data_IF_382351167064
#
_entry.id   IF_382351167064
#
_cell.length_a   1.000
_cell.length_b   1.000
_cell.length_c   1.000
_cell.angle_alpha   90.00
_cell.angle_beta   90.00
_cell.angle_gamma   90.00
#
_symmetry.space_group_name_H-M   'P 1'
#
loop_
_entity.id
_entity.type
_entity.pdbx_description
1 polymer ?
#
# COMPACT_ATOMS: atom_id res chain seq x y z
N UNK A 1 -24.84 -7.46 22.34
CA UNK A 1 -24.62 -6.66 23.07
C UNK A 1 -23.30 -5.86 23.20
N UNK A 2 -23.26 -4.82 22.49
CA UNK A 2 -22.06 -3.86 22.18
C UNK A 2 -21.46 -3.09 23.81
N UNK A 3 -20.76 -3.37 24.39
CA UNK A 3 -20.39 -2.95 25.28
C UNK A 3 -20.13 -0.96 25.22
N UNK A 4 -20.72 -0.41 26.10
CA UNK A 4 -20.27 1.07 26.00
C UNK A 4 -18.98 0.99 27.09
N UNK A 5 -17.89 1.86 26.37
CA UNK A 5 -16.51 1.90 27.27
C UNK A 5 -17.11 3.44 28.01
N UNK A 6 -17.19 3.14 29.43
CA UNK A 6 -17.03 4.44 29.77
C UNK A 6 -16.12 5.20 29.96
N UNK A 7 -15.79 6.05 30.17
CA UNK A 7 -14.73 7.16 30.52
C UNK A 7 -15.12 7.70 31.86
N UNK A 8 -14.14 7.72 33.13
CA UNK A 8 -14.32 7.85 34.30
C UNK A 8 -14.61 9.40 34.44
N UNK A 9 -15.42 9.71 34.75
CA UNK A 9 -15.93 11.34 35.35
C UNK A 9 -16.99 11.73 34.12
N UNK A 10 -17.72 11.20 33.96
CA UNK A 10 -19.30 11.42 32.94
C UNK A 10 -20.74 11.13 33.68
N UNK A 11 -21.43 11.99 34.65
CA UNK A 11 -22.20 12.23 35.28
C UNK A 11 -23.54 11.03 34.44
N UNK A 12 -23.95 10.15 34.98
CA UNK A 12 -24.39 9.08 33.76
C UNK A 12 -26.27 9.36 34.82
N UNK A 13 -27.13 10.61 34.09
CA UNK A 13 -27.92 10.76 34.56
C UNK A 13 -28.98 10.81 32.97
N UNK A 14 -28.20 10.81 31.90
CA UNK A 14 -28.77 10.74 30.61
C UNK A 14 -30.04 9.53 30.56
N UNK A 15 -31.46 10.24 30.24
CA UNK A 15 -32.25 9.32 30.15
C UNK A 15 -32.13 8.32 28.57
N UNK A 16 -32.50 7.33 28.48
CA UNK A 16 -32.34 6.60 27.15
C UNK A 16 -33.03 7.01 26.05
N UNK A 17 -34.25 7.67 26.16
CA UNK A 17 -35.28 9.09 25.31
C UNK A 17 -33.98 10.00 24.87
N UNK A 18 -33.38 10.64 25.92
CA UNK A 18 -32.39 11.41 25.55
C UNK A 18 -31.32 10.89 24.87
N UNK A 19 -30.46 10.14 25.06
CA UNK A 19 -29.70 9.26 24.40
C UNK A 19 -30.23 8.79 22.82
N UNK A 20 -31.51 8.13 22.77
CA UNK A 20 -31.64 7.99 21.73
C UNK A 20 -32.12 9.27 20.37
N UNK A 21 -32.25 10.47 21.22
CA UNK A 21 -33.18 11.46 20.38
C UNK A 21 -32.03 11.74 19.94
N UNK A 22 -30.49 12.16 20.59
CA UNK A 22 -28.90 12.50 20.18
C UNK A 22 -28.62 11.30 19.17
N UNK A 23 -28.50 10.37 19.38
CA UNK A 23 -28.46 9.19 18.11
C UNK A 23 -28.95 9.39 17.13
N UNK A 24 -30.25 9.97 16.93
CA UNK A 24 -31.17 10.29 15.82
C UNK A 24 -30.76 11.38 14.97
N UNK A 25 -30.36 12.35 15.78
CA UNK A 25 -29.52 13.09 14.99
C UNK A 25 -28.87 13.45 14.81
N UNK A 26 -27.09 12.97 15.74
CA UNK A 26 -26.19 12.90 15.48
C UNK A 26 -25.65 11.87 14.28
N UNK A 27 -26.17 10.69 14.27
CA UNK A 27 -25.98 9.57 13.71
C UNK A 27 -26.17 9.78 11.84
N UNK A 28 -27.37 10.33 11.26
CA UNK A 28 -27.48 10.69 10.03
C UNK A 28 -25.52 11.68 9.32
N UNK A 29 -25.65 12.60 10.55
CA UNK A 29 -24.63 13.52 10.33
C UNK A 29 -23.25 13.00 10.10
N UNK A 30 -22.64 11.78 11.17
CA UNK A 30 -21.54 11.22 11.29
C UNK A 30 -21.81 10.01 10.45
N UNK A 31 -22.52 9.64 9.61
CA UNK A 31 -22.72 8.67 9.03
C UNK A 31 -22.52 9.81 7.52
N UNK A 32 -22.90 10.62 6.91
CA UNK A 32 -22.73 11.82 5.84
C UNK A 32 -20.99 11.82 6.11
N UNK A 33 -20.97 12.62 7.13
CA UNK A 33 -19.54 12.83 7.09
C UNK A 33 -18.47 11.60 6.81
N UNK A 34 -18.90 10.44 7.27
CA UNK A 34 -18.13 9.65 6.98
C UNK A 34 -18.08 9.13 5.50
N UNK A 35 -19.53 9.24 5.20
CA UNK A 35 -19.68 8.99 3.33
C UNK A 35 -18.66 10.22 2.57
N UNK A 36 -18.96 11.01 2.82
CA UNK A 36 -18.17 12.30 2.58
C UNK A 36 -16.75 12.08 2.60
N UNK A 37 -16.44 11.65 2.97
CA UNK A 37 -14.58 12.14 3.67
C UNK A 37 -14.04 10.55 2.18
N UNK A 38 -14.76 9.07 2.80
CA UNK A 38 -14.41 8.09 1.45
C UNK A 38 -14.23 9.02 0.13
N UNK A 39 -15.29 9.31 -0.31
CA UNK A 39 -15.60 9.77 -1.88
C UNK A 39 -14.58 11.09 -2.15
N UNK A 40 -14.26 12.10 -1.03
CA UNK A 40 -12.80 12.70 -1.02
C UNK A 40 -11.71 12.21 -1.63
N UNK A 41 -11.54 10.93 -0.84
CA UNK A 41 -10.48 10.30 -0.89
C UNK A 41 -10.39 9.47 -2.13
N UNK A 42 -11.42 8.99 -2.41
CA UNK A 42 -11.28 8.37 -3.93
C UNK A 42 -10.89 9.15 -4.96
N UNK A 43 -11.22 10.46 -5.08
CA UNK A 43 -11.15 11.66 -6.20
C UNK A 43 -9.90 11.84 -6.28
N UNK A 44 -9.38 11.96 -5.02
CA UNK A 44 -7.65 12.24 -4.89
C UNK A 44 -7.23 11.28 -5.36
N UNK A 45 -6.95 9.77 -5.05
CA UNK A 45 -6.47 8.62 -5.87
C UNK A 45 -6.82 8.97 -7.33
N UNK A 46 -7.94 9.14 -7.86
CA UNK A 46 -8.36 9.05 -9.64
C UNK A 46 -7.26 10.10 -9.87
N UNK A 47 -7.16 11.61 -9.37
CA UNK A 47 -6.37 12.63 -9.42
C UNK A 47 -5.19 12.63 -9.53
N UNK A 48 -4.65 11.38 -8.70
CA UNK A 48 -3.00 10.90 -8.24
C UNK A 48 -2.84 10.08 -9.45
N UNK A 49 -3.50 9.33 -9.89
CA UNK A 49 -3.92 8.44 -11.32
C UNK A 49 -3.72 9.01 -12.39
N UNK A 50 -4.69 9.83 -12.97
CA UNK A 50 -3.90 10.78 -14.22
C UNK A 50 -2.86 11.29 -14.33
N UNK A 51 -3.01 11.84 -12.97
CA UNK A 51 -1.31 12.29 -13.23
C UNK A 51 0.24 11.50 -13.35
N UNK A 52 -0.22 9.59 -12.80
CA UNK A 52 0.26 8.78 -13.03
C UNK A 52 0.87 8.42 -14.22
N UNK A 53 -0.41 8.75 -15.18
CA UNK A 53 -0.85 8.31 -16.66
C UNK A 53 -0.32 9.41 -17.49
N UNK A 54 -0.57 10.43 -16.94
CA UNK A 54 0.01 11.67 -17.96
C UNK A 54 1.91 11.48 -18.91
N UNK A 55 1.26 12.02 -19.70
CA UNK A 55 2.92 12.39 -20.70
C UNK A 55 3.86 13.22 -19.65
N UNK A 56 3.54 13.75 -18.40
CA UNK A 56 4.52 14.42 -17.68
C UNK A 56 5.07 13.24 -16.60
N UNK A 57 5.96 12.40 -17.43
CA UNK A 57 6.60 11.57 -16.27
C UNK A 57 7.40 12.25 -15.28
N UNK A 58 8.30 13.61 -15.13
CA UNK A 58 8.95 14.33 -14.58
C UNK A 58 7.61 14.39 -12.99
N UNK A 59 6.68 15.32 -13.96
CA UNK A 59 5.55 15.95 -12.69
C UNK A 59 5.42 14.63 -11.72
N UNK A 60 4.94 13.64 -11.98
CA UNK A 60 4.62 11.96 -11.18
C UNK A 60 6.29 11.97 -10.63
N UNK A 61 7.13 11.69 -11.49
CA UNK A 61 8.60 12.05 -10.48
C UNK A 61 8.42 12.42 -9.20
N UNK A 62 8.32 13.83 -9.23
CA UNK A 62 8.87 15.13 -8.45
C UNK A 62 7.44 14.67 -7.15
N UNK A 63 6.31 14.32 -7.35
CA UNK A 63 4.99 14.41 -6.87
C UNK A 63 5.55 12.82 -5.84
N UNK A 64 5.58 11.66 -6.15
CA UNK A 64 6.15 11.09 -5.76
C UNK A 64 7.49 10.76 -4.45
N UNK A 65 8.63 11.40 -5.48
CA UNK A 65 9.54 11.87 -4.73
C UNK A 65 9.13 12.89 -2.78
N UNK A 66 7.92 13.50 -3.19
CA UNK A 66 8.00 14.53 -1.82
C UNK A 66 6.42 14.04 -1.41
N UNK A 67 6.00 12.89 -2.10
CA UNK A 67 4.82 12.53 -1.01
C UNK A 67 4.39 10.92 -1.56
N UNK A 68 5.01 10.05 -1.66
CA UNK A 68 5.28 8.39 -2.00
C UNK A 68 5.67 8.25 -0.69
N UNK A 69 6.23 8.64 0.00
CA UNK A 69 6.04 8.26 1.50
C UNK A 69 4.65 8.20 2.53
N UNK A 70 3.87 8.91 1.84
CA UNK A 70 2.29 9.14 2.61
C UNK A 70 1.42 8.08 1.38
N UNK A 71 1.90 7.55 0.49
CA UNK A 71 1.09 6.50 0.08
C UNK A 71 1.11 5.28 0.49
N UNK A 72 2.64 4.90 0.68
CA UNK A 72 3.52 3.75 1.31
C UNK A 72 2.63 3.87 2.70
N UNK A 73 2.39 4.66 3.48
CA UNK A 73 1.49 4.64 4.74
C UNK A 73 0.36 4.25 4.73
N UNK A 74 -0.40 4.62 3.21
CA UNK A 74 -1.85 4.52 3.00
C UNK A 74 -2.15 3.12 3.00
N UNK A 75 -0.61 2.25 2.35
CA UNK A 75 -0.92 0.79 2.17
C UNK A 75 -0.73 0.01 3.86
N UNK A 76 -0.18 0.62 4.38
CA UNK A 76 -0.33 -0.23 5.68
C UNK A 76 -1.47 0.02 6.54
N UNK A 77 -1.91 1.35 6.57
CA UNK A 77 -3.69 1.63 7.72
C UNK A 77 -4.52 0.25 6.77
N UNK A 78 -5.82 -0.22 7.93
CA UNK A 78 -6.45 -1.67 7.59
C UNK A 78 -7.44 -1.26 6.60
N UNK A 79 -7.36 -0.28 5.96
CA UNK A 79 -8.47 0.09 4.82
C UNK A 79 -8.35 -0.81 3.34
N UNK A 80 -8.40 -2.27 3.05
CA UNK A 80 -8.19 -3.26 1.91
C UNK A 80 -8.73 -2.25 1.27
N UNK A 81 -10.09 -1.29 0.65
CA UNK A 81 -10.74 -0.89 -0.45
C UNK A 81 -9.46 0.14 -0.95
N UNK A 82 -8.58 1.14 0.00
CA UNK A 82 -7.33 1.42 -0.47
C UNK A 82 -6.42 1.23 -0.82
N UNK A 83 -6.37 0.06 -0.11
CA UNK A 83 -4.71 -0.51 -0.73
C UNK A 83 -4.56 -0.94 -2.59
N UNK A 84 -6.14 -1.43 -2.88
CA UNK A 84 -6.15 -1.18 -4.17
C UNK A 84 -5.65 -0.52 -5.22
N UNK A 85 -6.41 0.72 -4.61
CA UNK A 85 -6.24 2.35 -5.45
C UNK A 85 -4.79 2.61 -5.07
N UNK A 86 -4.55 2.23 -4.08
CA UNK A 86 -2.74 3.04 -3.92
C UNK A 86 -2.12 2.42 -4.75
N UNK A 87 -1.54 0.83 -4.51
CA UNK A 87 -1.01 -0.14 -5.14
C UNK A 87 -0.51 0.02 -6.61
N UNK A 88 -1.37 0.68 -7.11
CA UNK A 88 -0.72 1.08 -8.53
C UNK A 88 0.20 2.34 -9.15
N UNK A 89 0.18 3.03 -7.55
CA UNK A 89 0.60 4.65 -7.93
C UNK A 89 2.06 4.47 -7.21
N UNK A 90 2.41 3.10 -6.45
CA UNK A 90 3.77 2.49 -5.72
C UNK A 90 4.64 2.87 -7.13
N UNK A 91 5.92 3.47 -6.55
CA UNK A 91 7.32 2.89 -7.30
C UNK A 91 8.33 2.51 -7.07
N UNK A 92 8.80 1.74 -7.29
CA UNK A 92 10.02 1.15 -6.30
C UNK A 92 11.58 0.83 -7.41
N UNK A 93 12.64 0.48 -7.36
CA UNK A 93 13.79 0.25 -7.91
C UNK A 93 13.91 -1.33 -7.91
N UNK A 94 14.47 -1.94 -9.14
CA UNK A 94 14.62 -3.12 -9.46
C UNK A 94 15.63 -3.99 -9.90
N UNK A 95 16.40 -4.46 -9.89
CA UNK A 95 18.32 -4.83 -10.30
C UNK A 95 18.16 -4.21 -11.69
N UNK A 96 17.64 -3.86 -12.42
CA UNK A 96 18.07 -3.35 -14.11
C UNK A 96 17.55 -1.63 -14.25
N UNK A 97 16.91 -1.26 -13.09
CA UNK A 97 16.26 0.15 -13.56
C UNK A 97 17.03 1.13 -12.24
N UNK A 98 17.84 2.27 -13.06
CA UNK A 98 18.09 3.41 -12.18
C UNK A 98 17.19 3.75 -12.25
N UNK A 99 15.71 3.93 -12.27
CA UNK A 99 14.69 4.84 -11.76
C UNK A 99 13.62 4.05 -11.11
N UNK A 100 12.65 5.15 -10.58
CA UNK A 100 11.75 4.59 -9.97
C UNK A 100 10.60 3.95 -11.01
N UNK A 101 10.41 2.70 -10.91
CA UNK A 101 9.20 2.07 -12.13
C UNK A 101 8.21 1.50 -11.01
N UNK A 102 7.09 1.69 -12.00
CA UNK A 102 5.37 1.15 -11.67
C UNK A 102 6.16 -0.70 -11.10
N UNK A 103 5.13 -1.21 -10.92
CA UNK A 103 5.04 -2.77 -10.81
C UNK A 103 4.13 -3.31 -11.75
N UNK A 104 3.38 -2.15 -12.61
CA UNK A 104 3.01 -3.01 -13.76
C UNK A 104 4.38 -2.95 -15.10
N UNK A 105 4.84 -1.80 -15.07
CA UNK A 105 6.64 -1.99 -15.76
C UNK A 105 7.44 -3.09 -15.33
N UNK A 106 7.69 -3.27 -14.12
CA UNK A 106 7.97 -4.84 -13.55
C UNK A 106 8.19 -5.41 -14.56
N UNK A 107 6.24 -5.85 -14.19
CA UNK A 107 5.46 -7.45 -14.63
C UNK A 107 6.03 -7.25 -16.17
N UNK A 108 6.10 -6.30 -16.85
CA UNK A 108 6.27 -5.68 -18.26
C UNK A 108 7.15 -6.72 -18.59
N UNK A 109 8.53 -6.17 -17.98
CA UNK A 109 10.08 -5.98 -17.39
C UNK A 109 10.21 -7.68 -17.03
N UNK A 110 9.23 -8.62 -16.72
CA UNK A 110 9.69 -9.92 -16.01
C UNK A 110 9.91 -11.08 -17.42
N UNK A 111 10.93 -12.09 -16.95
CA UNK A 111 11.22 -12.55 -17.73
C UNK A 111 10.10 -13.97 -17.94
N UNK A 112 9.94 -14.92 -19.43
CA UNK A 112 8.92 -15.78 -20.11
C UNK A 112 9.21 -17.15 -18.02
N UNK A 113 10.63 -17.05 -18.13
CA UNK A 113 10.28 -17.87 -17.03
C UNK A 113 10.31 -17.55 -15.27
N UNK A 114 9.61 -16.13 -15.18
CA UNK A 114 9.13 -15.88 -14.07
C UNK A 114 8.19 -15.48 -13.60
N UNK A 115 7.32 -16.77 -13.34
CA UNK A 115 6.15 -16.30 -12.97
C UNK A 115 5.33 -16.08 -11.16
N UNK A 116 6.86 -15.20 -10.60
CA UNK A 116 6.55 -14.27 -8.90
C UNK A 116 7.31 -13.55 -9.59
N UNK A 117 7.03 -12.23 -8.35
CA UNK A 117 7.31 -11.35 -8.11
C UNK A 117 7.99 -11.20 -6.70
N UNK A 118 9.66 -11.29 -7.07
CA UNK A 118 10.59 -11.12 -6.04
C UNK A 118 10.91 -10.02 -5.82
N UNK A 119 10.90 -9.73 -4.03
CA UNK A 119 11.84 -8.76 -3.92
C UNK A 119 12.49 -8.63 -2.91
N UNK A 120 13.58 -8.07 -2.78
CA UNK A 120 14.90 -7.79 -1.52
C UNK A 120 14.66 -6.97 -0.78
N UNK A 121 14.81 -7.19 0.65
CA UNK A 121 15.22 -6.36 1.75
C UNK A 121 16.33 -5.62 1.37
N UNK A 122 16.92 -4.29 1.73
CA UNK A 122 17.90 -3.47 1.48
C UNK A 122 19.21 -4.62 2.93
N UNK A 123 18.38 -4.93 3.90
CA UNK A 123 19.18 -5.39 4.74
C UNK A 123 20.30 -6.88 3.98
N UNK A 124 19.85 -7.21 2.78
CA UNK A 124 20.08 -8.67 2.72
C UNK A 124 20.45 -8.44 1.54
N UNK A 125 20.67 -7.23 0.45
CA UNK A 125 21.23 -6.86 -0.63
C UNK A 125 22.67 -7.39 -0.75
N UNK A 126 23.54 -7.22 0.09
CA UNK A 126 24.96 -7.88 -0.41
C UNK A 126 24.91 -8.82 -0.40
N UNK A 127 24.44 -9.61 0.47
CA UNK A 127 24.20 -11.14 0.30
C UNK A 127 24.00 -12.23 -1.08
N UNK A 128 22.38 -11.46 -1.39
CA UNK A 128 21.82 -12.08 -2.47
C UNK A 128 22.16 -11.61 -3.60
N UNK A 129 22.26 -10.26 -3.59
CA UNK A 129 22.39 -9.98 -5.34
C UNK A 129 23.19 -10.33 -6.07
N UNK A 130 24.69 -10.81 -5.31
CA UNK A 130 25.52 -12.09 -6.39
C UNK A 130 24.83 -13.18 -6.61
N UNK A 131 24.13 -14.16 -5.81
CA UNK A 131 23.59 -14.74 -5.93
C UNK A 131 22.45 -15.79 -6.79
N UNK A 132 21.88 -14.42 -6.93
CA UNK A 132 20.35 -14.10 -7.74
C UNK A 132 20.81 -14.37 -9.56
N UNK A 133 20.90 -14.89 -10.16
CA UNK A 133 20.55 -15.02 -11.73
C UNK A 133 20.08 -13.69 -12.18
N UNK A 134 21.09 -13.06 -12.97
CA UNK A 134 20.90 -11.84 -13.84
C UNK A 134 20.34 -11.92 -14.52
N UNK A 135 19.10 -12.71 -15.05
CA UNK A 135 17.99 -13.18 -16.11
C UNK A 135 16.99 -12.69 -15.17
N UNK A 136 16.54 -13.30 -13.97
CA UNK A 136 15.68 -12.72 -12.54
C UNK A 136 15.88 -11.35 -12.25
N UNK A 137 14.51 -10.80 -12.80
CA UNK A 137 14.08 -9.34 -12.34
C UNK A 137 13.92 -9.22 -10.54
N UNK A 138 14.48 -8.61 -9.97
CA UNK A 138 14.26 -8.03 -8.41
C UNK A 138 13.84 -7.02 -8.01
N UNK A 139 12.33 -6.81 -7.09
CA UNK A 139 12.23 -5.42 -6.73
C UNK A 139 13.23 -5.51 -5.51
N UNK A 140 13.24 -4.24 -5.19
CA UNK A 140 14.44 -3.67 -3.84
C UNK A 140 13.70 -2.74 -3.37
N UNK A 141 13.13 -3.25 -1.95
CA UNK A 141 13.10 -2.71 -0.97
C UNK A 141 13.73 -1.69 -0.58
N UNK A 142 13.91 -0.06 -0.31
CA UNK A 142 14.73 0.63 0.25
C UNK A 142 14.41 0.85 1.82
N UNK A 143 12.93 0.99 2.05
CA UNK A 143 12.80 1.78 3.43
C UNK A 143 12.19 0.32 4.30
N UNK A 144 11.68 0.50 5.41
CA UNK A 144 11.10 0.15 6.06
C UNK A 144 9.75 -0.14 6.12
N UNK A 145 9.07 0.71 5.58
CA UNK A 145 8.02 1.25 5.37
C UNK A 145 7.57 0.41 4.05
N UNK A 146 8.77 0.23 3.13
CA UNK A 146 8.16 -0.72 2.16
C UNK A 146 8.08 -2.45 2.16
N UNK A 147 9.12 -2.72 3.25
CA UNK A 147 8.55 -3.80 3.83
C UNK A 147 7.18 -4.29 4.57
N UNK A 148 6.61 -3.03 5.08
CA UNK A 148 5.34 -3.46 5.81
C UNK A 148 4.04 -3.13 5.07
N UNK A 149 4.48 -2.33 3.95
CA UNK A 149 3.35 -2.14 2.80
C UNK A 149 3.09 -3.11 1.60
N UNK A 150 4.44 -4.14 1.79
CA UNK A 150 4.36 -5.16 0.77
C UNK A 150 3.92 -6.41 1.45
N UNK A 151 4.11 -5.97 2.80
CA UNK A 151 3.37 -7.49 3.83
C UNK A 151 1.40 -7.29 3.55
N UNK A 152 0.68 -5.66 3.47
CA UNK A 152 -0.40 -6.01 2.99
C UNK A 152 -0.91 -6.50 1.79
N UNK A 153 0.19 -6.22 0.74
CA UNK A 153 0.42 -6.03 -0.13
C UNK A 153 0.10 -7.77 -1.08
N UNK A 154 0.97 -8.41 -0.37
CA UNK A 154 0.85 -10.00 -0.46
C UNK A 154 -0.29 -10.73 0.36
N UNK A 155 -1.04 -10.07 0.83
CA UNK A 155 -2.30 -10.34 1.41
C UNK A 155 -3.20 -10.29 0.29
N UNK A 156 -2.90 -9.41 -0.87
CA UNK A 156 -3.79 -8.94 -1.49
C UNK A 156 -3.78 -9.80 -3.01
N UNK A 157 -2.31 -9.47 -3.29
CA UNK A 157 -1.88 -10.58 -4.75
C UNK A 157 -0.84 -11.93 -4.02
N UNK A 158 -1.29 -12.72 -4.24
CA UNK A 158 -0.84 -14.43 -3.89
C UNK A 158 0.85 -14.68 -4.50
N UNK A 159 1.01 -13.67 -5.57
CA UNK A 159 2.02 -14.29 -6.35
C UNK A 159 3.71 -13.28 -6.07
N UNK A 160 3.67 -12.09 -5.06
CA UNK A 160 4.50 -11.91 -4.08
C UNK A 160 5.29 -12.58 -2.86
N UNK A 161 6.66 -13.14 -3.74
CA UNK A 161 7.35 -13.72 -3.35
C UNK A 161 8.65 -12.95 -2.39
N UNK A 162 9.04 -13.21 -0.96
CA UNK A 162 10.36 -12.79 -0.51
C UNK A 162 11.30 -13.28 -0.87
N UNK A 163 12.38 -13.15 -1.63
CA UNK A 163 14.00 -13.94 -1.78
C UNK A 163 14.18 -14.53 -0.84
N UNK A 164 14.59 -13.86 0.43
CA UNK A 164 14.74 -14.98 1.40
C UNK A 164 14.33 -15.94 1.43
N UNK A 165 13.15 -16.06 1.52
CA UNK A 165 12.30 -17.44 1.72
C UNK A 165 12.21 -18.40 0.72
N UNK A 166 12.73 -18.12 -0.42
CA UNK A 166 12.51 -19.16 -1.41
C UNK A 166 14.26 -19.24 -2.30
N UNK A 167 14.85 -18.42 -1.67
CA UNK A 167 15.78 -18.57 -2.55
C UNK A 167 16.59 -20.16 -2.72
N UNK A 168 16.56 -20.68 -2.04
CA UNK A 168 16.63 -22.34 -1.98
C UNK A 168 16.55 -23.15 -3.51
N UNK A 169 15.12 -22.40 -3.44
CA UNK A 169 13.84 -22.87 -5.01
C UNK A 169 14.57 -22.51 -6.59
N UNK A 170 14.86 -21.01 -6.30
CA UNK A 170 15.88 -20.15 -7.18
C UNK A 170 16.72 -20.36 -7.94
N UNK A 171 17.92 -20.85 -7.06
CA UNK A 171 19.15 -22.13 -7.11
C UNK A 171 18.96 -23.23 -8.44
N UNK A 172 17.72 -23.81 -8.27
CA UNK A 172 18.11 -25.44 -8.94
C UNK A 172 16.65 -24.90 -10.43
N UNK A 173 16.66 -23.58 -10.62
CA UNK A 173 15.86 -23.39 -12.17
C UNK A 173 17.66 -23.06 -13.15
#
# INVERSE_FOLDING_TARGET
>A
MRTILFFPGMDVSMSKATFNSLLNVCLPLILRWSKNRKEAQRKTFDLIQEISQSEDKEGYKNFYYNYGRFLKWGCIEEDIDNHRLIMPLLRFFFSKSEELTSLDEYIDHMGESQTSIYYLLKSDYSYFLEKVPQTTKVLYLVDSTDKMSFINYKAIEENLLLISEKFDQLRQQ
#
